data_IF_310470208673
#
_entry.id   IF_310470208673
#
_cell.length_a   1.000
_cell.length_b   1.000
_cell.length_c   1.000
_cell.angle_alpha   90.00
_cell.angle_beta   90.00
_cell.angle_gamma   90.00
#
_symmetry.space_group_name_H-M   'P 1'
#
loop_
_entity.id
_entity.type
_entity.pdbx_description
1 polymer ?
#
# COMPACT_ATOMS: atom_id res chain seq x y z
N UNK A 1 6.29 17.75 5.73
CA UNK A 1 8.27 16.76 5.72
C UNK A 1 8.35 16.54 4.66
N UNK A 2 9.39 15.61 4.34
CA UNK A 2 10.29 15.09 3.70
C UNK A 2 10.98 14.22 4.44
N UNK A 3 11.05 12.66 3.80
CA UNK A 3 12.07 11.96 4.43
C UNK A 3 13.47 12.22 4.11
N UNK A 4 14.27 12.10 4.71
CA UNK A 4 15.92 12.08 4.37
C UNK A 4 15.77 10.51 5.03
N UNK A 5 17.00 9.81 4.12
CA UNK A 5 16.99 8.41 4.87
C UNK A 5 18.25 7.82 3.83
N UNK A 6 19.20 7.61 4.57
CA UNK A 6 20.49 6.97 3.69
C UNK A 6 21.04 5.89 4.47
N UNK A 7 22.25 5.39 3.97
CA UNK A 7 22.81 4.65 4.72
C UNK A 7 24.34 5.06 4.80
N UNK A 8 24.68 5.23 6.26
CA UNK A 8 25.80 5.66 7.04
C UNK A 8 26.34 5.14 8.16
N UNK A 9 27.07 5.95 8.43
CA UNK A 9 27.75 5.88 10.01
C UNK A 9 27.27 6.14 11.21
N UNK A 10 27.25 6.23 12.25
CA UNK A 10 26.32 7.23 13.27
C UNK A 10 26.69 6.20 15.05
N UNK A 11 26.50 7.24 16.14
CA UNK A 11 27.05 6.93 17.21
C UNK A 11 25.39 7.02 17.79
N UNK A 12 25.26 6.20 18.83
CA UNK A 12 24.06 5.86 19.70
C UNK A 12 24.60 6.19 21.20
N UNK A 13 23.88 7.61 21.63
CA UNK A 13 24.40 7.59 22.71
C UNK A 13 23.04 7.56 23.87
N UNK A 14 23.11 6.94 24.64
CA UNK A 14 21.84 6.98 26.36
C UNK A 14 22.18 8.27 26.81
N UNK A 15 21.15 8.88 26.93
CA UNK A 15 20.63 10.48 27.93
C UNK A 15 19.68 10.08 28.39
N UNK A 16 19.39 11.45 28.94
CA UNK A 16 18.38 11.72 30.04
C UNK A 16 17.15 11.65 28.80
N UNK A 17 17.10 11.76 27.78
CA UNK A 17 15.71 12.06 27.16
C UNK A 17 15.59 10.49 26.44
N UNK A 18 16.49 9.38 26.45
CA UNK A 18 16.52 7.97 25.56
C UNK A 18 17.56 8.01 24.92
N UNK A 19 17.80 7.00 24.12
CA UNK A 19 18.60 6.39 23.06
C UNK A 19 18.79 7.58 22.19
N UNK A 20 19.77 8.20 22.19
CA UNK A 20 19.77 9.60 20.81
C UNK A 20 20.91 8.93 19.50
N UNK A 21 20.61 9.12 18.27
CA UNK A 21 21.19 8.90 17.10
C UNK A 21 21.98 10.23 16.62
N UNK A 22 22.92 10.08 16.66
CA UNK A 22 24.36 11.40 16.05
C UNK A 22 25.25 10.87 14.84
N UNK A 23 24.52 11.11 13.31
CA UNK A 23 25.10 10.99 11.94
C UNK A 23 26.74 11.22 12.01
N UNK A 24 28.01 10.01 12.11
CA UNK A 24 29.23 10.23 11.82
C UNK A 24 29.06 11.88 10.92
N UNK A 25 28.68 11.73 9.73
CA UNK A 25 28.68 12.99 8.80
C UNK A 25 28.63 14.54 9.14
N UNK A 26 27.76 14.62 10.37
CA UNK A 26 27.67 15.66 11.06
C UNK A 26 29.11 16.38 12.00
N UNK A 27 29.34 15.15 12.57
CA UNK A 27 30.40 15.41 13.38
C UNK A 27 31.84 15.77 12.83
N UNK A 28 32.13 15.36 11.70
CA UNK A 28 33.45 14.82 11.03
C UNK A 28 34.26 13.62 11.15
N UNK A 29 34.81 13.31 10.42
CA UNK A 29 35.73 12.20 10.56
C UNK A 29 36.58 12.57 11.67
N UNK A 30 36.61 12.28 12.58
CA UNK A 30 37.17 11.34 13.92
C UNK A 30 36.80 10.16 14.22
N UNK A 31 37.84 9.20 14.14
CA UNK A 31 38.58 8.22 14.81
C UNK A 31 38.20 8.61 16.49
N UNK A 32 37.31 7.32 16.75
CA UNK A 32 37.09 7.34 18.98
C UNK A 32 36.91 8.73 19.11
N UNK A 33 35.16 8.88 19.09
CA UNK A 33 34.54 9.90 19.84
C UNK A 33 34.23 9.99 21.24
N UNK A 34 34.72 10.75 22.12
CA UNK A 34 34.13 10.58 23.91
C UNK A 34 32.57 11.24 23.27
N UNK A 35 31.91 10.65 23.96
CA UNK A 35 30.57 11.33 24.65
C UNK A 35 30.41 12.26 24.76
N UNK A 36 31.01 13.42 25.14
CA UNK A 36 31.21 14.27 25.48
C UNK A 36 31.47 15.57 24.44
N UNK A 37 32.27 14.98 23.20
CA UNK A 37 32.17 15.43 21.71
C UNK A 37 30.84 15.64 20.79
N UNK A 38 29.73 14.98 21.82
CA UNK A 38 28.88 14.80 21.32
C UNK A 38 28.00 15.73 22.01
N UNK A 39 27.98 16.34 22.83
CA UNK A 39 26.60 17.40 23.75
C UNK A 39 26.13 18.26 22.93
N UNK A 40 26.88 18.76 22.00
CA UNK A 40 26.27 20.29 20.84
C UNK A 40 24.75 19.31 19.90
N UNK A 41 24.82 17.74 19.90
CA UNK A 41 24.36 17.31 18.83
C UNK A 41 22.86 16.55 19.90
N UNK A 42 22.79 16.10 21.26
CA UNK A 42 22.09 15.70 21.88
C UNK A 42 21.11 16.50 22.67
N UNK A 43 19.65 16.17 22.79
CA UNK A 43 18.80 16.87 23.48
C UNK A 43 19.12 16.74 24.72
N UNK A 44 19.44 15.29 25.01
CA UNK A 44 19.25 14.86 26.93
C UNK A 44 20.79 15.33 27.63
N UNK A 45 20.69 15.25 28.50
CA UNK A 45 22.23 14.98 29.22
C UNK A 45 22.76 13.63 29.26
N UNK A 46 23.75 13.31 28.76
CA UNK A 46 24.52 11.75 28.30
C UNK A 46 24.37 11.13 30.16
N UNK A 47 23.87 10.03 30.27
CA UNK A 47 23.89 8.93 31.40
C UNK A 47 26.06 8.80 31.90
N UNK A 48 26.69 8.57 30.78
CA UNK A 48 28.10 8.77 30.96
C UNK A 48 28.78 9.44 30.15
N UNK A 49 29.29 10.44 30.03
CA UNK A 49 29.74 11.73 29.35
C UNK A 49 31.40 11.10 28.81
N UNK A 50 31.76 9.92 30.29
CA UNK A 50 33.51 9.97 29.99
C UNK A 50 33.48 8.57 28.91
N UNK A 51 32.07 8.15 28.74
CA UNK A 51 32.23 6.67 27.85
C UNK A 51 32.40 6.77 26.01
N UNK A 52 33.15 6.02 25.54
CA UNK A 52 33.53 5.89 24.25
C UNK A 52 32.41 5.26 23.27
N UNK A 53 31.61 6.69 22.44
CA UNK A 53 30.66 6.45 21.74
C UNK A 53 31.23 5.38 20.34
N UNK A 54 30.44 4.03 20.50
CA UNK A 54 30.46 3.32 19.37
C UNK A 54 29.88 3.78 18.22
N UNK A 55 31.09 3.38 17.22
CA UNK A 55 30.53 3.79 15.79
C UNK A 55 30.17 2.24 15.04
N UNK A 56 28.77 2.68 14.76
CA UNK A 56 27.93 1.50 14.33
C UNK A 56 27.74 2.15 12.73
N UNK A 57 27.33 1.27 11.85
CA UNK A 57 26.88 1.32 10.24
C UNK A 57 25.39 1.33 10.11
N UNK A 58 24.49 1.69 9.26
CA UNK A 58 22.95 1.08 9.40
C UNK A 58 22.38 2.42 8.60
N UNK A 59 20.94 1.94 8.17
CA UNK A 59 20.07 3.79 7.56
C UNK A 59 19.70 4.16 8.65
N UNK A 60 19.94 5.22 8.72
CA UNK A 60 19.39 6.82 9.41
C UNK A 60 18.64 7.48 8.69
N UNK A 61 17.46 8.11 9.34
CA UNK A 61 15.71 8.25 8.88
C UNK A 61 15.66 9.57 9.94
N UNK A 62 15.05 10.60 9.20
CA UNK A 62 14.32 11.85 10.06
C UNK A 62 13.53 12.40 9.12
N UNK A 63 12.74 12.85 9.95
CA UNK A 63 12.21 14.01 9.15
C UNK A 63 12.08 15.54 8.74
N UNK A 64 12.42 16.01 7.73
CA UNK A 64 12.94 17.46 7.40
C UNK A 64 12.20 18.24 6.87
N UNK A 65 11.82 19.67 7.14
CA UNK A 65 10.26 20.45 6.47
C UNK A 65 11.51 21.42 5.70
N UNK A 66 11.22 21.57 4.25
CA UNK A 66 12.54 22.45 3.50
C UNK A 66 11.38 23.98 3.99
N UNK A 67 12.71 24.52 4.08
CA UNK A 67 12.54 25.84 4.41
C UNK A 67 12.92 26.00 5.68
N UNK A 68 12.23 25.18 6.86
CA UNK A 68 12.90 25.38 7.98
C UNK A 68 13.74 24.85 8.31
N UNK A 69 14.73 25.20 9.65
CA UNK A 69 15.62 24.65 10.11
C UNK A 69 15.28 23.51 10.80
N UNK A 70 14.08 22.88 11.16
CA UNK A 70 13.06 22.06 12.03
C UNK A 70 13.37 20.75 11.67
N UNK A 71 13.94 20.03 11.92
CA UNK A 71 14.19 18.76 12.16
C UNK A 71 13.68 17.26 13.01
N UNK A 72 13.50 16.63 12.89
CA UNK A 72 13.49 15.52 14.04
C UNK A 72 14.52 14.99 14.17
N UNK A 73 14.58 13.97 15.38
CA UNK A 73 15.95 13.88 15.57
C UNK A 73 15.59 12.39 15.19
N UNK A 74 17.00 12.02 14.78
CA UNK A 74 17.64 10.71 13.74
C UNK A 74 17.15 9.37 14.52
N UNK A 75 16.58 8.37 13.82
CA UNK A 75 16.56 7.00 14.17
C UNK A 75 17.77 6.02 13.48
N UNK A 76 18.24 5.19 13.96
CA UNK A 76 19.21 4.13 13.44
C UNK A 76 17.92 2.90 12.84
N UNK A 77 18.20 2.33 12.28
CA UNK A 77 17.56 0.83 11.36
C UNK A 77 18.34 0.16 10.79
N UNK A 78 18.04 -1.34 10.53
CA UNK A 78 18.82 -2.21 10.23
C UNK A 78 18.66 -2.51 8.75
N UNK A 79 17.42 -1.93 8.14
CA UNK A 79 17.51 -1.55 6.70
C UNK A 79 16.53 -0.46 5.84
N UNK A 80 16.98 -0.10 4.75
CA UNK A 80 16.04 1.04 4.43
C UNK A 80 14.56 0.94 4.65
N UNK A 81 14.29 -0.18 4.38
CA UNK A 81 12.19 -0.83 4.18
C UNK A 81 12.19 -0.44 6.15
N UNK A 82 12.82 -0.78 6.77
CA UNK A 82 12.85 -0.37 8.29
C UNK A 82 12.58 1.41 8.73
N UNK A 83 13.59 1.62 8.30
CA UNK A 83 13.26 3.25 8.42
C UNK A 83 12.58 3.54 7.49
N UNK A 84 11.83 3.12 6.14
CA UNK A 84 10.64 3.65 5.89
C UNK A 84 9.52 3.57 6.77
N UNK A 85 9.37 2.22 6.72
CA UNK A 85 8.24 1.74 7.98
C UNK A 85 8.09 3.05 9.24
N UNK A 86 9.19 2.56 9.86
CA UNK A 86 9.30 3.66 10.92
C UNK A 86 9.17 5.17 10.98
N UNK A 87 9.51 5.40 9.53
CA UNK A 87 8.73 7.09 9.39
C UNK A 87 7.11 7.23 8.82
N UNK A 88 6.75 6.34 8.40
CA UNK A 88 5.39 6.17 7.92
C UNK A 88 4.27 6.04 9.12
N UNK A 89 4.93 5.03 9.67
CA UNK A 89 4.24 5.02 11.18
C UNK A 89 4.08 5.63 12.39
N UNK A 90 5.63 6.61 12.46
CA UNK A 90 5.49 7.49 13.19
C UNK A 90 4.64 8.84 12.62
N UNK A 91 5.03 9.22 11.62
CA UNK A 91 4.86 10.43 10.66
C UNK A 91 3.90 10.44 9.41
N UNK A 92 3.44 9.22 9.10
CA UNK A 92 3.00 8.96 8.23
C UNK A 92 1.12 9.48 8.08
N UNK A 93 0.56 10.26 9.08
CA UNK A 93 -0.64 11.60 9.03
C UNK A 93 -0.20 12.51 7.91
N UNK A 94 0.01 12.04 6.55
CA UNK A 94 -0.28 13.25 5.60
C UNK A 94 0.70 13.30 4.68
N UNK A 95 0.15 12.81 3.71
CA UNK A 95 1.24 12.60 2.41
C UNK A 95 2.24 13.05 1.88
N UNK A 96 3.01 11.68 1.82
CA UNK A 96 4.35 11.35 1.08
C UNK A 96 3.56 9.91 0.61
N UNK A 97 3.22 9.41 -0.39
CA UNK A 97 2.60 8.70 -0.90
C UNK A 97 4.02 7.56 -1.37
N UNK A 98 4.06 6.22 -0.48
CA UNK A 98 4.96 5.67 -0.51
C UNK A 98 5.48 5.15 -2.07
N UNK A 99 7.11 5.50 -2.54
CA UNK A 99 7.95 4.92 -3.13
C UNK A 99 7.48 3.27 -3.57
N UNK A 100 7.95 2.38 -2.70
CA UNK A 100 7.50 1.03 -2.41
C UNK A 100 6.81 0.44 -3.55
N UNK A 101 6.47 -0.46 -4.14
CA UNK A 101 5.13 -1.15 -4.78
C UNK A 101 4.06 -1.65 -3.37
N UNK A 102 2.67 -1.59 -3.55
CA UNK A 102 1.94 -1.91 -2.61
C UNK A 102 1.84 -3.37 -2.92
N UNK A 103 1.99 -4.63 -2.12
CA UNK A 103 1.74 -5.69 -2.13
C UNK A 103 0.42 -5.96 -2.72
N UNK A 104 0.14 -6.46 -3.79
CA UNK A 104 -1.43 -6.75 -4.49
C UNK A 104 -2.00 -8.05 -4.25
N UNK A 105 -2.93 -8.48 -3.66
CA UNK A 105 -3.04 -9.66 -3.65
C UNK A 105 -4.29 -9.95 -3.99
N UNK A 106 -4.22 -11.02 -5.40
CA UNK A 106 -4.91 -11.58 -6.21
C UNK A 106 -6.51 -12.25 -5.73
N UNK A 107 -5.85 -12.99 -4.39
CA UNK A 107 -6.78 -14.04 -3.87
C UNK A 107 -8.01 -12.48 -3.50
N UNK A 108 -7.35 -11.78 -2.63
CA UNK A 108 -8.15 -10.29 -1.97
C UNK A 108 -8.80 -9.95 -3.10
N UNK A 109 -8.36 -9.81 -4.16
CA UNK A 109 -9.28 -9.12 -5.39
C UNK A 109 -10.14 -9.99 -5.96
N UNK A 110 -10.13 -11.19 -5.55
CA UNK A 110 -11.00 -12.20 -6.60
C UNK A 110 -12.16 -12.14 -5.38
N UNK A 111 -12.40 -12.08 -4.31
CA UNK A 111 -12.98 -12.03 -3.44
C UNK A 111 -14.13 -11.14 -3.63
N UNK A 112 -13.30 -9.79 -4.63
CA UNK A 112 -14.25 -8.72 -4.18
C UNK A 112 -14.57 -8.74 -5.71
N UNK A 113 -14.32 -9.28 -6.74
CA UNK A 113 -14.87 -9.51 -7.85
C UNK A 113 -15.95 -10.67 -7.63
N UNK A 114 -15.95 -11.61 -6.60
CA UNK A 114 -17.16 -12.55 -6.35
C UNK A 114 -18.45 -11.37 -5.57
N UNK A 115 -18.11 -10.75 -4.67
CA UNK A 115 -18.83 -9.96 -3.90
C UNK A 115 -19.47 -9.30 -5.05
N UNK A 116 -19.15 -8.16 -6.03
CA UNK A 116 -19.56 -7.16 -7.31
C UNK A 116 -20.63 -8.42 -8.08
N UNK A 117 -20.01 -9.27 -8.14
CA UNK A 117 -20.91 -10.36 -9.01
C UNK A 117 -22.39 -10.71 -8.40
N UNK A 118 -22.04 -11.00 -7.01
CA UNK A 118 -23.22 -11.43 -6.31
C UNK A 118 -24.40 -9.92 -6.38
N UNK A 119 -23.58 -8.81 -5.90
CA UNK A 119 -24.78 -7.75 -5.80
C UNK A 119 -25.15 -7.18 -7.16
N UNK A 120 -24.09 -7.45 -8.20
CA UNK A 120 -24.96 -6.33 -9.91
C UNK A 120 -25.25 -7.08 -10.64
N UNK A 121 -25.31 -8.62 -10.38
CA UNK A 121 -25.70 -9.46 -11.08
C UNK A 121 -27.11 -10.56 -10.98
N UNK A 122 -28.29 -10.35 -11.49
CA UNK A 122 -29.43 -11.37 -11.25
C UNK A 122 -29.69 -12.67 -11.16
N UNK A 123 -30.64 -13.33 -10.44
CA UNK A 123 -30.77 -14.61 -11.11
C UNK A 123 -31.64 -14.91 -12.71
N UNK A 124 -32.11 -15.98 -12.96
CA UNK A 124 -33.50 -16.35 -14.12
C UNK A 124 -34.59 -15.69 -14.09
N UNK A 125 -34.75 -15.54 -12.77
CA UNK A 125 -36.31 -14.84 -12.23
C UNK A 125 -35.71 -13.01 -12.21
N UNK A 126 -34.85 -12.72 -12.06
CA UNK A 126 -34.47 -11.33 -12.37
C UNK A 126 -34.60 -10.69 -10.80
N UNK A 127 -34.42 -11.70 -9.67
CA UNK A 127 -33.66 -11.46 -8.28
C UNK A 127 -32.32 -11.13 -8.11
N UNK A 128 -31.92 -10.29 -7.58
CA UNK A 128 -30.35 -10.01 -7.45
C UNK A 128 -29.74 -11.17 -6.39
N UNK A 129 -28.68 -11.64 -6.96
CA UNK A 129 -28.02 -13.03 -6.50
C UNK A 129 -27.71 -13.01 -5.38
N UNK A 130 -27.29 -11.96 -4.68
CA UNK A 130 -26.94 -11.43 -3.22
C UNK A 130 -28.32 -11.57 -2.27
N UNK A 131 -29.29 -11.82 -2.90
CA UNK A 131 -30.32 -11.91 -1.93
C UNK A 131 -30.42 -13.50 -1.66
N UNK A 132 -29.95 -14.05 -1.81
CA UNK A 132 -30.17 -16.00 -2.29
C UNK A 132 -28.65 -16.57 -2.16
N UNK A 133 -27.49 -16.19 -2.21
CA UNK A 133 -26.34 -16.74 -2.52
C UNK A 133 -24.97 -16.05 -1.54
N UNK A 134 -24.27 -16.33 -0.87
CA UNK A 134 -22.98 -15.91 -0.89
C UNK A 134 -21.88 -16.22 -1.41
N UNK A 135 -20.79 -16.39 -1.01
CA UNK A 135 -19.09 -16.16 -1.48
C UNK A 135 -19.05 -18.49 -1.56
N UNK A 136 -19.56 -19.19 -0.29
CA UNK A 136 -19.54 -20.04 0.08
C UNK A 136 -20.84 -20.73 -0.91
N UNK A 137 -21.23 -20.00 -2.10
CA UNK A 137 -22.72 -20.97 -2.84
C UNK A 137 -21.44 -21.05 -3.92
N UNK A 138 -20.09 -20.65 -4.35
CA UNK A 138 -19.48 -20.30 -5.53
C UNK A 138 -19.19 -21.62 -6.02
N UNK A 139 -18.99 -22.23 -7.12
CA UNK A 139 -18.37 -23.29 -7.32
C UNK A 139 -17.28 -23.17 -7.33
N UNK A 140 -16.11 -23.98 -6.79
CA UNK A 140 -14.99 -24.15 -6.96
C UNK A 140 -13.73 -23.50 -8.39
N UNK A 141 -14.36 -24.42 -9.15
CA UNK A 141 -14.08 -23.90 -10.31
C UNK A 141 -13.96 -23.04 -10.93
N UNK A 142 -15.46 -21.92 -10.55
CA UNK A 142 -15.34 -20.21 -10.85
C UNK A 142 -14.50 -19.81 -9.63
N UNK A 143 -14.46 -20.02 -8.31
CA UNK A 143 -13.44 -19.68 -8.08
C UNK A 143 -12.06 -19.54 -8.42
N UNK A 144 -11.48 -20.58 -8.51
CA UNK A 144 -10.14 -20.68 -9.22
C UNK A 144 -9.95 -20.09 -10.57
N UNK A 145 -10.64 -20.02 -11.16
CA UNK A 145 -10.74 -19.30 -12.48
C UNK A 145 -10.72 -17.63 -12.55
N UNK A 146 -11.65 -17.15 -11.53
CA UNK A 146 -11.45 -16.02 -10.39
C UNK A 146 -10.33 -15.42 -10.35
N UNK A 147 -9.73 -16.38 -9.83
CA UNK A 147 -8.50 -16.04 -8.73
C UNK A 147 -7.25 -15.80 -9.88
N UNK A 148 -7.21 -16.59 -10.78
CA UNK A 148 -6.16 -17.23 -12.03
C UNK A 148 -6.21 -15.30 -12.95
N UNK A 149 -7.77 -15.04 -13.57
CA UNK A 149 -8.23 -13.90 -13.79
C UNK A 149 -7.62 -12.66 -13.28
N UNK A 150 -7.44 -12.26 -12.03
CA UNK A 150 -7.23 -11.45 -11.14
C UNK A 150 -4.92 -11.47 -11.13
N UNK A 151 -5.33 -12.54 -10.48
CA UNK A 151 -3.56 -12.75 -11.25
C UNK A 151 -2.71 -12.21 -12.35
N UNK A 152 -4.03 -12.83 -13.67
CA UNK A 152 -3.19 -12.32 -14.70
C UNK A 152 -3.21 -10.72 -15.18
N UNK A 153 -4.33 -10.19 -14.28
CA UNK A 153 -4.56 -8.73 -14.38
C UNK A 153 -3.66 -7.86 -13.99
N UNK A 154 -3.31 -8.10 -12.81
CA UNK A 154 -2.85 -7.42 -11.90
C UNK A 154 -1.13 -7.65 -12.44
N UNK A 155 -1.22 -8.86 -13.59
CA UNK A 155 0.31 -9.08 -13.93
C UNK A 155 0.85 -8.32 -15.12
N UNK A 156 -0.42 -7.98 -15.80
CA UNK A 156 -0.37 -7.40 -17.44
C UNK A 156 -0.45 -5.44 -17.23
N UNK A 157 -1.38 -5.40 -15.84
CA UNK A 157 -0.99 -3.95 -15.94
C UNK A 157 -0.21 -3.47 -14.33
N UNK A 158 0.80 -3.75 -14.25
CA UNK A 158 1.08 -4.07 -13.30
C UNK A 158 1.73 -2.23 -12.39
N UNK A 159 1.79 -1.75 -12.98
CA UNK A 159 1.93 -0.03 -13.29
C UNK A 159 0.58 0.77 -12.90
N UNK A 160 -0.27 0.82 -13.84
CA UNK A 160 -1.73 1.15 -13.86
C UNK A 160 -2.21 1.02 -12.64
N UNK A 161 -2.41 -0.73 -12.01
CA UNK A 161 -3.08 -1.59 -10.94
C UNK A 161 -1.90 -0.26 -9.51
N UNK A 162 -0.70 -0.46 -9.42
CA UNK A 162 0.02 0.56 -7.96
C UNK A 162 -0.51 1.95 -8.23
N UNK A 163 -0.70 2.63 -9.24
CA UNK A 163 -1.20 3.96 -9.51
C UNK A 163 -2.53 4.21 -8.64
N UNK A 164 -3.73 3.39 -9.42
CA UNK A 164 -5.05 2.86 -8.62
C UNK A 164 -5.60 2.79 -7.26
N UNK A 165 -4.37 1.68 -6.68
CA UNK A 165 -4.14 1.04 -5.59
C UNK A 165 -4.07 2.45 -4.70
N UNK A 166 -2.84 2.89 -4.88
CA UNK A 166 -2.46 4.23 -3.82
C UNK A 166 -3.13 5.46 -3.88
N UNK A 167 -3.85 5.58 -5.02
CA UNK A 167 -5.71 6.18 -5.09
C UNK A 167 -6.31 5.67 -4.23
N UNK A 168 -6.81 4.57 -4.27
CA UNK A 168 -7.73 3.53 -3.38
C UNK A 168 -7.29 4.35 -1.84
N UNK A 169 -6.50 4.14 -1.16
CA UNK A 169 -5.88 4.19 0.39
C UNK A 169 -5.97 5.98 0.45
N UNK A 170 -6.27 7.09 -0.34
CA UNK A 170 -6.27 7.87 0.05
C UNK A 170 -7.43 8.28 0.78
N UNK A 171 -7.72 8.64 2.26
CA UNK A 171 -8.65 8.68 2.98
C UNK A 171 -9.35 10.14 2.19
N UNK A 172 -9.47 10.85 1.20
CA UNK A 172 -10.15 11.63 0.41
C UNK A 172 -11.02 10.74 -0.28
N UNK A 173 -10.74 8.96 -0.79
CA UNK A 173 -11.49 9.08 -1.45
C UNK A 173 -12.58 7.41 -1.18
N UNK A 174 -13.85 8.39 -1.79
CA UNK A 174 -14.96 7.24 -1.22
C UNK A 174 -14.86 6.39 -2.40
N UNK A 175 -14.60 4.89 -1.87
CA UNK A 175 -15.13 3.73 -2.15
C UNK A 175 -15.72 3.02 -1.64
N UNK A 176 -16.92 2.23 -2.03
CA UNK A 176 -18.22 2.16 -1.75
C UNK A 176 -17.81 0.24 -0.92
N UNK A 177 -16.61 -0.25 -1.03
CA UNK A 177 -15.91 -1.29 -0.71
C UNK A 177 -14.27 -0.90 -0.29
N UNK A 178 -14.15 0.80 0.13
CA UNK A 178 -13.05 1.44 0.95
C UNK A 178 -12.08 0.18 2.18
N UNK A 179 -12.59 -0.99 1.62
CA UNK A 179 -11.54 -1.63 2.98
C UNK A 179 -10.12 -2.06 2.93
N UNK A 180 -9.69 -2.00 1.32
CA UNK A 180 -8.53 -2.32 0.53
C UNK A 180 -8.28 -1.59 -0.62
N UNK A 181 -7.20 -1.51 -1.36
CA UNK A 181 -6.90 -1.34 -2.80
C UNK A 181 -7.13 -2.53 -3.55
N UNK A 182 -7.13 -3.71 -3.04
CA UNK A 182 -7.32 -4.82 -3.49
C UNK A 182 -9.07 -5.07 -3.72
N UNK A 183 -9.81 -4.63 -2.90
CA UNK A 183 -11.46 -4.40 -2.80
C UNK A 183 -12.08 -3.54 -3.69
N UNK A 184 -10.85 -2.34 -4.05
CA UNK A 184 -11.46 -1.18 -5.08
C UNK A 184 -11.18 -2.03 -6.13
N UNK A 185 -10.11 -2.74 -6.64
CA UNK A 185 -9.80 -3.16 -7.72
C UNK A 185 -10.68 -4.67 -8.50
N UNK A 186 -10.86 -4.98 -7.26
CA UNK A 186 -11.71 -6.30 -7.43
C UNK A 186 -12.81 -5.66 -8.25
N UNK A 187 -13.28 -5.03 -7.43
CA UNK A 187 -15.02 -4.38 -7.30
C UNK A 187 -15.11 -3.40 -9.48
N UNK A 188 -14.01 -2.84 -9.10
CA UNK A 188 -14.21 -1.91 -10.28
C UNK A 188 -13.48 -2.87 -11.81
N UNK A 189 -13.01 -3.60 -11.56
CA UNK A 189 -12.29 -4.39 -12.69
C UNK A 189 -13.38 -5.42 -12.92
N UNK A 190 -14.58 -6.03 -12.01
CA UNK A 190 -15.97 -6.55 -12.72
C UNK A 190 -17.00 -5.72 -13.29
N UNK A 191 -16.94 -3.92 -12.30
CA UNK A 191 -18.44 -3.28 -12.58
C UNK A 191 -17.73 -2.82 -14.73
N UNK A 192 -16.68 -2.47 -14.50
CA UNK A 192 -15.83 -1.95 -15.44
C UNK A 192 -16.16 -3.24 -17.32
N UNK A 193 -15.72 -4.57 -17.01
CA UNK A 193 -15.95 -5.03 -17.95
C UNK A 193 -16.90 -5.74 -17.79
N UNK A 194 -18.16 -5.90 -17.21
CA UNK A 194 -19.11 -5.82 -17.20
C UNK A 194 -20.89 -4.77 -17.86
N UNK A 195 -19.65 -3.48 -18.19
CA UNK A 195 -20.79 -2.07 -17.93
C UNK A 195 -21.68 -1.88 -17.30
N UNK A 196 -21.62 -2.09 -16.19
CA UNK A 196 -22.51 -2.05 -15.10
C UNK A 196 -22.68 -0.11 -14.73
N UNK A 197 -22.21 0.79 -15.81
CA UNK A 197 -22.39 2.03 -15.44
C UNK A 197 -21.24 2.50 -14.58
N UNK A 198 -20.60 1.89 -13.58
CA UNK A 198 -19.47 2.59 -12.76
C UNK A 198 -18.06 1.72 -12.72
N UNK A 199 -17.38 2.04 -12.40
CA UNK A 199 -16.25 1.30 -12.37
C UNK A 199 -14.76 2.33 -12.43
N UNK A 200 -13.67 2.04 -13.08
CA UNK A 200 -12.19 2.52 -12.62
C UNK A 200 -12.41 4.42 -13.07
N UNK A 201 -13.14 4.15 -14.24
CA UNK A 201 -13.33 6.02 -15.07
C UNK A 201 -14.28 6.59 -14.00
N UNK A 202 -15.12 6.41 -13.21
CA UNK A 202 -15.73 7.23 -12.22
C UNK A 202 -14.98 7.46 -10.91
N UNK A 203 -13.88 7.21 -10.85
CA UNK A 203 -13.33 6.75 -9.19
C UNK A 203 -12.26 8.55 -9.03
N UNK A 204 -12.17 9.26 -9.80
CA UNK A 204 -11.46 10.85 -9.93
C UNK A 204 -9.81 10.38 -10.48
N UNK A 205 -9.56 9.05 -11.06
CA UNK A 205 -8.22 8.27 -11.37
C UNK A 205 -7.87 9.46 -12.35
N UNK A 206 -8.47 10.52 -13.13
CA UNK A 206 -8.02 10.81 -14.42
C UNK A 206 -7.33 9.97 -15.66
N UNK A 207 -6.69 10.23 -15.71
CA UNK A 207 -5.52 9.18 -16.98
C UNK A 207 -5.52 7.80 -16.69
N UNK A 208 -5.29 7.56 -15.18
CA UNK A 208 -5.06 5.55 -15.29
C UNK A 208 -6.39 5.43 -14.72
N UNK A 209 -7.77 5.82 -14.60
CA UNK A 209 -8.95 5.07 -14.17
C UNK A 209 -9.31 5.25 -15.82
N UNK A 210 -9.22 5.96 -17.08
CA UNK A 210 -9.29 5.93 -18.32
C UNK A 210 -8.44 4.45 -18.90
N UNK A 211 -7.17 4.52 -19.02
CA UNK A 211 -6.48 3.74 -18.85
C UNK A 211 -7.06 2.49 -18.85
N UNK A 212 -7.07 1.68 -17.27
CA UNK A 212 -7.97 0.72 -16.95
C UNK A 212 -9.09 0.22 -17.60
N UNK A 213 -9.64 1.02 -17.80
CA UNK A 213 -11.52 1.25 -18.45
C UNK A 213 -11.18 0.92 -19.99
N UNK A 214 -9.98 1.46 -20.23
CA UNK A 214 -9.36 0.81 -22.31
C UNK A 214 -9.09 -0.73 -21.74
N UNK A 215 -8.55 -0.80 -21.06
CA UNK A 215 -7.57 -2.21 -20.99
C UNK A 215 -8.90 -3.49 -20.79
N UNK A 216 -9.71 -2.93 -19.36
CA UNK A 216 -10.67 -4.01 -19.17
C UNK A 216 -12.34 -3.96 -19.91
N UNK A 217 -12.69 -2.67 -20.26
CA UNK A 217 -14.12 -2.63 -21.10
C UNK A 217 -14.42 -3.48 -21.96
N UNK A 218 -15.32 -2.82 -22.66
CA UNK A 218 -15.85 -3.55 -24.05
C UNK A 218 -14.38 -3.80 -24.99
N UNK A 219 -14.70 -4.85 -25.85
CA UNK A 219 -13.54 -4.95 -26.64
C UNK A 219 -12.18 -5.90 -26.34
N UNK A 220 -11.77 -5.95 -25.16
CA UNK A 220 -10.76 -6.34 -24.44
C UNK A 220 -10.61 -8.06 -24.40
N UNK A 221 -9.49 -8.36 -23.59
CA UNK A 221 -8.85 -9.59 -23.50
C UNK A 221 -9.98 -10.21 -22.20
N UNK A 222 -10.74 -9.02 -21.64
CA UNK A 222 -11.61 -9.58 -20.52
C UNK A 222 -13.03 -9.50 -20.70
N UNK A 223 -13.50 -10.78 -21.69
CA UNK A 223 -14.63 -10.45 -21.80
C UNK A 223 -15.54 -10.16 -20.53
N UNK A 224 -16.77 -10.14 -20.90
CA UNK A 224 -17.76 -10.18 -19.42
C UNK A 224 -18.12 -11.58 -19.06
N UNK A 225 -17.91 -11.23 -18.07
CA UNK A 225 -18.03 -12.49 -16.62
C UNK A 225 -19.78 -12.22 -16.11
N UNK A 226 -20.31 -13.44 -16.52
CA UNK A 226 -21.34 -13.87 -16.10
C UNK A 226 -21.64 -14.61 -15.23
N UNK A 227 -22.21 -14.45 -14.01
CA UNK A 227 -23.09 -15.08 -12.80
C UNK A 227 -24.07 -15.77 -13.26
N UNK A 228 -24.46 -17.24 -12.66
CA UNK A 228 -25.23 -17.81 -13.19
C UNK A 228 -25.65 -19.00 -12.00
N UNK A 229 -26.66 -19.43 -11.27
CA UNK A 229 -26.88 -20.76 -10.66
C UNK A 229 -26.84 -21.81 -11.74
N UNK A 230 -25.82 -22.75 -11.64
CA UNK A 230 -26.05 -23.85 -12.33
C UNK A 230 -26.92 -25.25 -11.87
N UNK A 231 -26.90 -26.35 -12.01
CA UNK A 231 -27.66 -27.35 -11.88
C UNK A 231 -27.66 -27.85 -10.44
N UNK A 232 -26.34 -28.22 -10.28
CA UNK A 232 -25.42 -28.08 -8.73
C UNK A 232 -26.18 -27.43 -7.66
N UNK A 233 -26.60 -26.20 -7.87
CA UNK A 233 -27.13 -25.40 -7.03
C UNK A 233 -26.49 -24.49 -6.91
N UNK A 234 -24.95 -24.35 -7.39
CA UNK A 234 -24.24 -23.53 -7.19
C UNK A 234 -23.92 -22.41 -8.59
N UNK A 235 -23.38 -21.21 -7.76
CA UNK A 235 -22.96 -19.87 -8.67
C UNK A 235 -21.98 -20.71 -9.98
N UNK A 236 -21.95 -20.68 -11.07
CA UNK A 236 -20.75 -20.31 -12.06
C UNK A 236 -20.73 -19.12 -12.76
N UNK A 237 -19.39 -19.30 -13.22
CA UNK A 237 -19.10 -18.08 -14.47
C UNK A 237 -18.58 -18.29 -15.42
N UNK A 238 -19.28 -17.74 -16.93
CA UNK A 238 -19.44 -18.07 -17.58
C UNK A 238 -18.73 -16.51 -18.89
N UNK A 239 -18.78 -16.78 -19.91
CA UNK A 239 -18.81 -15.74 -20.98
C UNK A 239 -19.69 -15.80 -22.52
#
# INVERSE_FOLDING_TARGET
>A
MRKDIYHGGFFAVDTTAGTEVVPADLIGRTCSTHVEALLNYLEGSPLDPDELAEYREGWLARMTMPGYLDCTAWGAYQSEAAAHVAMDEMYGGGGVMSTYPIELNADLMARHVIAAGLWSEADEDGEPLENRFDMLDMHPDSVAKIKSECAAFLKAYPELCQVAARHYLQEAVHHPDAGSAEACLGHDFLLTRNGHGAGFWCRGMGEVGRALTDAVGYNTPWPRLDFYKGDDGLIHTGW
#
